data_IF_118789294812
#
_entry.id   IF_118789294812
#
_cell.length_a   1.000
_cell.length_b   1.000
_cell.length_c   1.000
_cell.angle_alpha   90.00
_cell.angle_beta   90.00
_cell.angle_gamma   90.00
#
_symmetry.space_group_name_H-M   'P 1'
#
loop_
_entity.id
_entity.type
_entity.pdbx_description
1 polymer ?
#
# COMPACT_ATOMS: atom_id res chain seq x y z
N UNK A 1 -10.80 8.17 -24.88
CA UNK A 1 -9.66 8.42 -25.84
C UNK A 1 -9.46 9.78 -26.44
N UNK A 2 -10.36 10.84 -26.72
CA UNK A 2 -10.10 12.06 -27.23
C UNK A 2 -9.15 12.71 -26.45
N UNK A 3 -10.27 12.48 -25.01
CA UNK A 3 -9.17 13.94 -24.27
C UNK A 3 -8.25 13.23 -22.91
N UNK A 4 -7.87 11.66 -23.33
CA UNK A 4 -6.96 11.14 -22.59
C UNK A 4 -5.78 12.08 -23.63
N UNK A 5 -6.16 11.81 -25.03
CA UNK A 5 -5.13 12.44 -25.87
C UNK A 5 -4.65 13.76 -25.92
N UNK A 6 -5.46 14.56 -25.72
CA UNK A 6 -5.37 15.61 -25.38
C UNK A 6 -4.61 16.37 -23.89
N UNK A 7 -4.97 15.72 -22.92
CA UNK A 7 -3.82 15.62 -21.70
C UNK A 7 -2.77 15.28 -21.99
N UNK A 8 -2.60 14.30 -22.61
CA UNK A 8 -1.03 14.12 -22.74
C UNK A 8 -0.51 14.93 -23.57
N UNK A 9 -0.96 15.28 -24.02
CA UNK A 9 -0.57 16.37 -25.33
C UNK A 9 -0.34 18.12 -24.65
N UNK A 10 -1.23 18.51 -23.30
CA UNK A 10 -0.76 19.54 -22.70
C UNK A 10 0.34 19.21 -21.91
N UNK A 11 0.41 17.90 -21.97
CA UNK A 11 1.51 17.69 -20.79
C UNK A 11 2.87 17.74 -21.51
N UNK A 12 3.03 16.91 -22.41
CA UNK A 12 4.14 17.12 -23.45
C UNK A 12 4.44 18.44 -23.97
N UNK A 13 4.11 19.78 -24.14
CA UNK A 13 3.95 21.01 -24.51
C UNK A 13 4.47 21.48 -23.06
N UNK A 14 4.25 21.34 -21.62
CA UNK A 14 4.40 21.68 -20.60
C UNK A 14 5.94 21.17 -20.30
N UNK A 15 6.13 20.21 -20.57
CA UNK A 15 7.82 19.33 -20.27
C UNK A 15 8.25 20.15 -21.70
N UNK A 16 7.75 20.38 -22.68
CA UNK A 16 9.12 21.23 -24.07
C UNK A 16 9.23 22.59 -23.70
N UNK A 17 8.24 22.86 -22.61
CA UNK A 17 8.35 24.84 -22.19
C UNK A 17 9.41 24.25 -20.63
N UNK A 18 9.83 23.27 -20.09
CA UNK A 18 10.67 23.31 -19.02
C UNK A 18 9.84 23.79 -17.61
N UNK A 19 8.23 23.32 -17.68
CA UNK A 19 7.45 23.29 -16.83
C UNK A 19 6.78 22.13 -16.03
N UNK A 20 7.86 21.01 -16.67
CA UNK A 20 7.59 19.95 -15.72
C UNK A 20 9.17 18.99 -15.65
N UNK A 21 9.46 18.94 -14.32
CA UNK A 21 10.79 18.15 -14.25
C UNK A 21 11.16 16.77 -14.00
N UNK A 22 10.31 16.54 -12.91
CA UNK A 22 10.10 15.04 -12.47
C UNK A 22 10.96 15.14 -11.10
N UNK A 23 11.68 16.48 -11.25
CA UNK A 23 12.10 16.26 -9.24
C UNK A 23 11.65 16.09 -8.17
N UNK A 24 10.22 16.40 -8.23
CA UNK A 24 9.33 16.06 -7.26
C UNK A 24 8.22 15.73 -7.71
N UNK A 25 7.18 14.14 -7.85
CA UNK A 25 6.04 14.07 -8.09
C UNK A 25 5.50 13.55 -7.20
N UNK A 26 4.38 14.64 -6.43
CA UNK A 26 3.18 14.16 -5.20
C UNK A 26 2.15 13.39 -6.08
N UNK A 27 1.90 12.35 -5.21
CA UNK A 27 0.24 11.59 -5.38
C UNK A 27 -0.51 11.50 -4.61
N UNK A 28 -1.74 11.96 -4.74
CA UNK A 28 -2.81 12.06 -3.72
C UNK A 28 -4.40 11.55 -4.03
N UNK A 29 -5.25 11.17 -3.77
CA UNK A 29 -6.68 10.92 -4.43
C UNK A 29 -7.74 11.36 -3.72
N UNK A 30 -8.56 11.45 -3.94
CA UNK A 30 -10.01 12.34 -3.88
C UNK A 30 -11.44 11.92 -4.54
N UNK A 31 -12.23 11.28 -2.92
CA UNK A 31 -13.84 10.61 -3.53
C UNK A 31 -14.36 11.72 -4.41
N UNK A 32 -14.91 11.34 -5.18
CA UNK A 32 -15.66 12.08 -6.13
C UNK A 32 -17.55 11.34 -6.27
N UNK A 33 -18.05 12.08 -6.45
CA UNK A 33 -20.02 11.51 -5.73
C UNK A 33 -20.23 11.00 -7.14
N UNK A 34 -20.65 9.69 -7.02
CA UNK A 34 -21.43 9.36 -7.90
C UNK A 34 -22.65 9.49 -8.32
N UNK A 35 -23.02 9.56 -9.92
CA UNK A 35 -24.49 10.00 -9.84
C UNK A 35 -25.32 8.54 -10.05
N UNK A 36 -25.17 8.21 -8.70
CA UNK A 36 -26.22 7.14 -8.02
C UNK A 36 -26.60 7.55 -6.52
N UNK A 37 -27.72 7.19 -6.79
CA UNK A 37 -28.15 7.00 -5.13
C UNK A 37 -27.86 5.76 -4.16
N UNK A 38 -27.79 6.07 -3.15
CA UNK A 38 -27.36 4.86 -2.21
C UNK A 38 -28.85 3.42 -2.08
N UNK A 39 -30.02 4.76 -2.12
CA UNK A 39 -31.19 3.22 -2.57
C UNK A 39 -31.24 2.28 -3.27
N UNK A 40 -30.32 2.98 -5.00
CA UNK A 40 -30.10 1.79 -5.58
C UNK A 40 -28.91 0.84 -5.52
N UNK A 41 -28.82 0.54 -4.49
CA UNK A 41 -27.81 -0.12 -3.21
C UNK A 41 -28.31 -1.51 -3.64
N UNK A 42 -27.63 -2.69 -4.67
CA UNK A 42 -27.63 -4.12 -3.58
C UNK A 42 -26.86 -4.66 -3.25
N UNK A 43 -26.64 -5.79 -2.37
CA UNK A 43 -25.65 -6.64 -1.95
C UNK A 43 -25.74 -7.69 -3.24
N UNK A 44 -24.16 -7.91 -3.53
CA UNK A 44 -24.21 -8.93 -4.67
C UNK A 44 -23.06 -9.62 -4.15
N UNK A 45 -23.16 -11.06 -4.38
CA UNK A 45 -22.28 -12.01 -4.34
C UNK A 45 -21.09 -11.63 -5.43
N UNK A 46 -19.95 -11.60 -5.01
CA UNK A 46 -18.79 -11.46 -6.09
C UNK A 46 -17.53 -11.85 -5.30
N UNK A 47 -16.89 -13.03 -6.57
CA UNK A 47 -15.13 -13.67 -6.37
C UNK A 47 -14.72 -12.35 -5.50
N UNK A 48 -14.09 -12.94 -4.42
CA UNK A 48 -12.81 -12.21 -3.49
C UNK A 48 -11.98 -11.91 -4.12
N UNK A 49 -11.43 -10.25 -4.69
CA UNK A 49 -10.54 -9.93 -5.33
C UNK A 49 -9.27 -10.14 -4.86
N UNK A 50 -8.12 -10.85 -5.62
CA UNK A 50 -6.52 -10.99 -4.98
C UNK A 50 -6.50 -9.65 -4.62
N UNK A 51 -5.61 -9.15 -3.92
CA UNK A 51 -4.60 -7.92 -3.54
C UNK A 51 -4.44 -7.41 -4.86
N UNK A 52 -3.92 -6.05 -5.13
CA UNK A 52 -3.68 -5.77 -6.09
C UNK A 52 -2.63 -5.96 -6.31
N UNK A 53 -1.69 -6.18 -5.68
CA UNK A 53 -0.15 -6.39 -5.66
C UNK A 53 0.08 -8.14 -5.61
N UNK A 54 -0.95 -8.87 -5.49
CA UNK A 54 -0.82 -10.19 -5.97
C UNK A 54 0.38 -10.71 -6.67
N UNK A 55 -0.05 -10.38 -8.05
CA UNK A 55 0.57 -10.89 -9.21
C UNK A 55 2.07 -9.60 -9.16
N UNK A 56 2.73 -9.19 -8.54
CA UNK A 56 3.94 -8.36 -8.55
C UNK A 56 4.30 -9.04 -7.09
N UNK A 57 3.56 -9.85 -6.42
CA UNK A 57 4.61 -10.30 -5.24
C UNK A 57 4.52 -11.40 -5.82
N UNK A 58 4.49 -12.41 -7.07
CA UNK A 58 4.69 -13.71 -7.05
C UNK A 58 6.29 -14.05 -7.43
N UNK A 59 7.15 -12.75 -7.89
CA UNK A 59 8.28 -12.57 -8.37
C UNK A 59 9.01 -12.59 -7.21
N UNK A 60 8.66 -11.39 -6.19
CA UNK A 60 9.60 -11.05 -5.15
C UNK A 60 9.13 -12.66 -3.78
N UNK A 61 8.42 -13.12 -3.53
CA UNK A 61 7.89 -14.53 -3.52
C UNK A 61 8.92 -15.80 -3.74
N UNK A 62 9.25 -16.15 -4.67
CA UNK A 62 10.42 -16.75 -5.41
C UNK A 62 11.51 -16.53 -5.33
N UNK A 63 11.96 -15.14 -5.67
CA UNK A 63 12.94 -14.65 -4.58
C UNK A 63 12.85 -15.10 -2.81
N UNK A 64 12.40 -14.67 -2.50
CA UNK A 64 12.30 -14.75 -0.70
C UNK A 64 12.00 -16.10 -0.61
N UNK A 65 11.58 -17.07 -1.14
CA UNK A 65 11.56 -18.19 -0.87
C UNK A 65 13.20 -19.17 -1.85
N UNK A 66 14.31 -18.82 -2.20
CA UNK A 66 15.32 -19.21 -2.55
C UNK A 66 16.21 -18.51 -1.34
N UNK A 67 15.72 -18.00 -0.64
CA UNK A 67 16.71 -16.69 0.24
C UNK A 67 16.00 -17.76 1.86
N UNK A 68 14.99 -17.78 1.97
CA UNK A 68 14.61 -18.89 3.18
C UNK A 68 15.68 -20.03 2.83
N UNK A 69 15.45 -20.50 1.65
CA UNK A 69 16.45 -22.24 1.77
C UNK A 69 17.81 -21.70 1.95
N UNK A 70 18.55 -20.83 1.75
CA UNK A 70 19.50 -20.38 1.80
C UNK A 70 19.51 -20.15 3.28
N UNK A 71 19.40 -19.54 4.07
CA UNK A 71 19.77 -19.30 5.40
C UNK A 71 18.71 -20.28 6.55
N UNK A 72 17.82 -21.09 5.76
CA UNK A 72 17.36 -22.02 6.57
C UNK A 72 18.27 -23.32 6.49
N UNK A 73 18.39 -24.10 5.47
CA UNK A 73 19.14 -25.58 4.82
C UNK A 73 17.96 -25.86 4.38
N UNK A 74 16.37 -25.56 4.41
CA UNK A 74 15.53 -26.17 4.63
C UNK A 74 14.81 -26.01 2.56
N UNK A 75 14.81 -27.46 1.73
CA UNK A 75 14.34 -27.25 0.22
C UNK A 75 12.88 -26.95 0.72
N UNK A 76 13.05 -25.99 -0.33
CA UNK A 76 11.43 -25.98 -0.51
C UNK A 76 10.66 -26.54 -1.10
N UNK A 77 9.27 -26.18 -0.13
CA UNK A 77 8.04 -27.80 -1.06
C UNK A 77 7.40 -26.59 -1.49
N UNK A 78 7.54 -26.87 -3.51
CA UNK A 78 6.71 -26.23 -4.77
C UNK A 78 5.15 -26.65 -3.90
N UNK A 79 4.80 -25.23 -3.91
CA UNK A 79 3.31 -24.66 -3.58
C UNK A 79 3.02 -25.03 -4.96
N UNK A 80 1.49 -25.51 -4.39
CA UNK A 80 0.80 -25.38 -6.49
C UNK A 80 0.00 -23.99 -6.15
N UNK A 81 0.35 -23.16 -6.63
CA UNK A 81 0.01 -21.75 -6.74
C UNK A 81 -1.02 -21.92 -7.25
N UNK A 82 -2.53 -22.78 -7.59
CA UNK A 82 -3.45 -22.76 -7.98
C UNK A 82 -4.76 -22.79 -6.89
N UNK A 83 -4.25 -23.73 -6.01
CA UNK A 83 -5.59 -24.18 -5.35
C UNK A 83 -6.49 -23.61 -4.50
N UNK A 84 -6.06 -21.98 -3.82
CA UNK A 84 -6.56 -20.90 -2.97
C UNK A 84 -7.79 -20.21 -3.59
N UNK A 85 -6.81 -19.27 -4.85
CA UNK A 85 -7.55 -18.33 -5.61
C UNK A 85 -8.64 -18.41 -6.04
N UNK A 86 -9.63 -19.52 -5.97
CA UNK A 86 -10.78 -19.55 -6.59
C UNK A 86 -11.92 -19.70 -6.26
N UNK A 87 -11.90 -20.09 -4.58
CA UNK A 87 -13.05 -20.46 -3.89
C UNK A 87 -13.97 -19.17 -2.56
N UNK A 88 -13.01 -17.91 -2.79
CA UNK A 88 -13.55 -17.10 -1.50
C UNK A 88 -14.54 -16.18 -2.24
N UNK A 89 -15.69 -16.01 -1.50
CA UNK A 89 -16.71 -14.95 -2.03
C UNK A 89 -16.79 -14.37 -0.96
N UNK A 90 -16.87 -13.18 -1.54
CA UNK A 90 -17.74 -12.07 -0.65
C UNK A 90 -18.99 -11.08 -0.80
N UNK A 91 -19.07 -10.13 -0.25
CA UNK A 91 -20.67 -9.95 -0.71
C UNK A 91 -19.80 -8.10 -0.58
N UNK A 92 -20.42 -7.75 -1.70
CA UNK A 92 -20.11 -6.02 -2.30
C UNK A 92 -21.63 -5.53 -2.11
N UNK A 93 -21.96 -4.18 -1.97
CA UNK A 93 -22.91 -3.54 -2.67
C UNK A 93 -22.72 -2.53 -4.05
N UNK A 94 -23.32 -3.43 -4.79
CA UNK A 94 -22.75 -2.45 -5.92
C UNK A 94 -24.58 -1.70 -6.13
N UNK A 95 -24.41 -0.40 -7.24
CA UNK A 95 -25.16 0.41 -7.34
C UNK A 95 -26.34 -0.32 -9.13
N UNK A 96 -27.23 -0.55 -8.71
CA UNK A 96 -28.15 -0.64 -9.99
C UNK A 96 -28.18 0.42 -11.14
N UNK A 97 -28.02 1.35 -10.59
CA UNK A 97 -27.64 2.84 -11.80
C UNK A 97 -26.22 3.08 -12.16
N UNK A 98 -25.61 2.90 -11.75
CA UNK A 98 -24.01 3.03 -11.49
C UNK A 98 -23.00 2.09 -11.17
N UNK A 99 -23.14 0.93 -12.33
CA UNK A 99 -22.20 -0.56 -11.12
C UNK A 99 -20.80 -0.70 -10.78
N UNK A 100 -20.41 0.29 -11.84
CA UNK A 100 -18.83 1.13 -11.83
C UNK A 100 -18.16 1.72 -10.39
N UNK A 101 -19.46 2.36 -10.11
CA UNK A 101 -19.06 2.82 -8.97
C UNK A 101 -19.02 2.19 -7.45
N UNK A 102 -18.21 2.63 -6.74
CA UNK A 102 -17.74 1.54 -5.55
C UNK A 102 -18.52 1.90 -4.56
N UNK A 103 -18.90 1.35 -3.07
CA UNK A 103 -19.55 2.06 -2.63
C UNK A 103 -18.41 2.43 -0.75
N UNK A 104 -18.63 3.54 -0.82
CA UNK A 104 -17.67 4.49 0.17
C UNK A 104 -18.03 4.52 1.72
N UNK A 105 -17.32 3.93 2.25
CA UNK A 105 -17.86 3.93 3.97
C UNK A 105 -16.32 4.40 4.55
N UNK A 106 -16.45 5.85 4.51
CA UNK A 106 -15.22 6.20 5.42
C UNK A 106 -15.66 7.11 6.68
N UNK A 107 -15.10 7.23 7.83
CA UNK A 107 -15.15 8.18 8.79
C UNK A 107 -15.59 9.23 8.65
N UNK A 108 -16.13 10.14 8.78
CA UNK A 108 -16.12 11.94 8.66
C UNK A 108 -16.59 12.28 7.38
N UNK A 109 -17.25 11.22 5.97
CA UNK A 109 -16.97 11.35 4.76
C UNK A 109 -18.38 11.09 4.65
N UNK A 110 -19.25 11.04 3.30
CA UNK A 110 -20.89 10.81 2.97
C UNK A 110 -20.45 9.52 2.25
N UNK A 111 -21.27 8.49 3.07
CA UNK A 111 -21.62 6.94 2.41
C UNK A 111 -22.30 6.83 1.79
N UNK A 112 -21.94 5.53 0.33
CA UNK A 112 -22.75 5.45 -0.49
C UNK A 112 -22.04 5.72 -1.90
N UNK A 113 -22.23 5.40 -2.93
CA UNK A 113 -21.95 5.27 -4.10
C UNK A 113 -20.93 6.48 -4.92
N UNK A 114 -19.34 6.25 -4.80
CA UNK A 114 -18.53 7.28 -5.22
C UNK A 114 -17.59 6.41 -6.35
N UNK A 115 -16.58 7.07 -6.66
CA UNK A 115 -15.62 6.91 -7.27
C UNK A 115 -14.30 7.67 -6.75
N UNK A 116 -12.60 7.37 -7.44
CA UNK A 116 -12.04 7.58 -6.21
C UNK A 116 -10.95 8.01 -7.66
N UNK A 117 -10.77 9.58 -7.74
CA UNK A 117 -9.69 9.87 -8.81
C UNK A 117 -8.31 10.27 -8.18
N UNK A 118 -7.42 9.72 -8.61
CA UNK A 118 -6.10 9.54 -8.30
C UNK A 118 -5.58 10.60 -9.35
N UNK A 119 -3.94 11.14 -8.66
CA UNK A 119 -3.73 12.44 -9.40
C UNK A 119 -2.26 12.46 -8.79
N UNK A 120 -1.33 12.46 -10.20
CA UNK A 120 -0.06 13.09 -9.85
C UNK A 120 0.44 14.38 -10.16
N UNK A 121 0.99 14.61 -9.19
CA UNK A 121 1.38 16.54 -9.89
C UNK A 121 2.96 16.74 -9.37
N UNK A 122 3.57 17.38 -10.48
CA UNK A 122 4.93 17.65 -10.66
C UNK A 122 5.24 18.95 -9.69
N UNK A 123 5.87 18.85 -8.75
CA UNK A 123 6.11 19.95 -7.85
C UNK A 123 6.69 21.39 -8.16
N UNK A 124 6.77 21.34 -9.30
CA UNK A 124 7.73 22.71 -9.83
C UNK A 124 6.83 23.56 -9.72
N UNK A 125 5.69 23.03 -10.57
CA UNK A 125 4.95 24.16 -11.46
C UNK A 125 3.25 23.62 -11.08
N UNK A 126 3.31 22.64 -10.27
CA UNK A 126 1.75 21.69 -10.34
C UNK A 126 1.13 21.52 -11.10
N UNK A 127 1.95 20.70 -12.41
CA UNK A 127 1.36 20.27 -13.70
C UNK A 127 0.69 18.94 -12.85
N UNK A 128 -0.21 18.67 -13.32
CA UNK A 128 -1.18 17.23 -13.28
C UNK A 128 -0.14 16.58 -14.32
N UNK A 129 0.35 15.78 -14.05
CA UNK A 129 1.71 14.61 -14.96
C UNK A 129 0.81 13.47 -15.48
N UNK A 130 -0.06 12.86 -14.15
CA UNK A 130 -0.65 11.58 -14.69
C UNK A 130 -1.92 11.46 -14.06
N UNK A 131 -2.99 11.02 -13.92
CA UNK A 131 -4.55 10.70 -13.52
C UNK A 131 -4.79 9.29 -13.85
N UNK A 132 -5.83 8.91 -12.99
CA UNK A 132 -6.37 7.85 -13.16
C UNK A 132 -7.61 7.53 -12.25
N UNK A 133 -8.97 7.33 -12.71
CA UNK A 133 -10.00 6.48 -11.57
C UNK A 133 -10.29 5.58 -11.22
N UNK A 134 -10.61 5.49 -10.39
CA UNK A 134 -11.51 3.61 -9.90
C UNK A 134 -12.52 3.73 -9.03
N UNK A 135 -13.04 2.60 -8.95
CA UNK A 135 -14.28 2.36 -7.78
C UNK A 135 -13.97 3.24 -6.22
N UNK A 136 -14.82 3.86 -5.83
CA UNK A 136 -14.89 4.46 -4.12
C UNK A 136 -14.70 3.46 -3.14
N UNK A 137 -14.28 2.23 -3.33
CA UNK A 137 -14.22 1.27 -2.72
C UNK A 137 -12.39 0.63 -2.71
N UNK A 138 -11.79 0.80 -3.83
CA UNK A 138 -10.38 0.49 -4.05
C UNK A 138 -10.19 1.44 -3.08
N UNK A 139 -8.94 0.70 -2.51
CA UNK A 139 -7.86 1.32 -1.85
C UNK A 139 -6.89 2.74 -2.63
N UNK A 140 -6.52 2.97 -1.89
CA UNK A 140 -5.83 4.31 -2.78
C UNK A 140 -4.36 3.69 -3.31
N UNK A 141 -3.88 3.10 -2.34
CA UNK A 141 -2.53 2.82 -2.87
C UNK A 141 -2.62 1.36 -3.76
N UNK A 142 -3.67 1.52 -4.08
CA UNK A 142 -3.98 0.53 -5.52
C UNK A 142 -3.29 0.81 -6.91
N UNK A 143 -4.02 1.97 -7.31
CA UNK A 143 -3.25 2.04 -9.16
C UNK A 143 -1.74 2.89 -8.66
N UNK A 144 -1.21 3.07 -7.05
CA UNK A 144 -0.40 4.02 -7.05
C UNK A 144 0.96 3.72 -7.91
N UNK A 145 1.24 2.63 -7.59
CA UNK A 145 2.11 1.92 -8.15
C UNK A 145 2.32 2.00 -9.70
N UNK A 146 1.51 1.72 -10.52
CA UNK A 146 1.10 1.49 -11.32
C UNK A 146 0.68 3.00 -12.27
N UNK A 147 0.62 4.15 -11.42
CA UNK A 147 0.31 5.75 -12.03
C UNK A 147 2.11 6.15 -12.08
N UNK A 148 2.57 5.72 -11.18
CA UNK A 148 4.02 6.06 -10.46
C UNK A 148 5.05 5.76 -12.28
N UNK A 149 4.62 4.43 -11.96
CA UNK A 149 5.65 3.84 -13.44
C UNK A 149 4.90 3.86 -14.66
N UNK A 150 4.06 4.45 -15.03
CA UNK A 150 3.18 4.73 -16.34
C UNK A 150 3.91 5.77 -16.41
N UNK A 151 3.84 7.16 -15.57
CA UNK A 151 4.45 8.87 -15.50
C UNK A 151 6.10 8.90 -15.70
N UNK A 152 6.81 7.34 -14.74
CA UNK A 152 8.36 7.45 -15.24
C UNK A 152 8.88 7.01 -16.39
N UNK A 153 8.14 6.21 -16.66
CA UNK A 153 8.37 5.73 -18.05
C UNK A 153 8.06 6.32 -19.26
N UNK A 154 6.80 6.81 -19.19
CA UNK A 154 6.46 7.53 -20.77
C UNK A 154 5.55 8.93 -20.64
N UNK A 155 6.15 9.39 -19.42
CA UNK A 155 5.70 10.98 -19.46
C UNK A 155 7.36 11.99 -18.85
N UNK A 156 7.79 11.68 -17.79
CA UNK A 156 8.92 11.93 -17.42
C UNK A 156 9.68 11.36 -16.26
N UNK A 157 10.73 10.92 -16.42
CA UNK A 157 11.76 10.60 -15.35
C UNK A 157 11.85 10.96 -13.74
N UNK A 158 11.29 10.60 -13.23
CA UNK A 158 10.74 10.44 -12.10
C UNK A 158 12.52 10.50 -10.66
N UNK A 159 12.47 11.88 -9.96
CA UNK A 159 13.53 11.53 -9.39
C UNK A 159 13.15 11.47 -7.51
N UNK A 160 11.95 12.06 -7.41
CA UNK A 160 11.59 11.90 -6.11
C UNK A 160 10.42 11.77 -5.80
N UNK A 161 9.52 11.12 -5.45
CA UNK A 161 7.82 10.67 -5.26
C UNK A 161 7.85 11.08 -3.41
N UNK A 162 6.47 11.45 -3.37
CA UNK A 162 6.19 11.85 -2.32
C UNK A 162 4.33 11.48 -2.49
N UNK A 163 4.05 11.02 -1.23
CA UNK A 163 2.58 10.91 -0.91
C UNK A 163 1.67 10.84 0.61
N UNK A 164 0.76 10.78 0.85
CA UNK A 164 0.32 10.87 1.93
C UNK A 164 0.59 9.33 2.97
N UNK A 165 0.26 9.57 4.10
CA UNK A 165 0.68 8.33 5.04
C UNK A 165 0.31 6.87 4.74
N UNK A 166 -1.13 6.61 3.97
CA UNK A 166 -1.86 5.74 3.28
C UNK A 166 -0.86 5.03 2.45
N UNK A 167 -0.26 5.84 2.07
CA UNK A 167 0.84 5.36 0.56
C UNK A 167 2.02 4.38 1.26
N UNK A 168 2.26 4.56 2.76
CA UNK A 168 3.73 3.65 3.53
C UNK A 168 3.23 2.19 3.66
N UNK A 169 3.42 1.68 2.34
CA UNK A 169 3.58 -0.01 2.23
C UNK A 169 4.75 -0.63 1.70
N UNK A 170 5.60 -1.34 2.54
CA UNK A 170 6.65 -1.97 2.13
C UNK A 170 6.81 -1.81 0.58
N UNK A 171 6.07 -2.48 -0.13
CA UNK A 171 6.00 -2.78 -1.32
C UNK A 171 6.60 -1.38 -2.67
N UNK A 172 5.94 -0.27 -1.90
CA UNK A 172 5.85 0.95 -2.83
C UNK A 172 7.34 1.40 -2.88
N UNK A 173 8.15 1.39 -1.29
CA UNK A 173 9.28 1.65 -1.17
C UNK A 173 10.56 0.32 -2.16
N UNK A 174 10.08 -1.02 -2.37
CA UNK A 174 10.77 -1.68 -3.11
C UNK A 174 11.01 -1.35 -4.46
N UNK A 175 9.77 -1.12 -5.07
CA UNK A 175 9.19 -0.98 -6.75
C UNK A 175 9.67 0.64 -7.44
N UNK A 176 9.51 1.34 -6.04
CA UNK A 176 9.94 2.97 -6.69
C UNK A 176 11.35 2.99 -6.69
N UNK A 177 11.99 2.06 -5.33
CA UNK A 177 13.33 2.36 -5.42
C UNK A 177 14.35 1.21 -6.51
N UNK A 178 13.56 0.48 -6.59
CA UNK A 178 14.29 -0.56 -7.99
C UNK A 178 13.80 0.49 -9.58
N UNK A 179 13.26 1.59 -9.13
CA UNK A 179 13.23 2.40 -10.66
C UNK A 179 14.07 3.41 -10.22
N UNK A 180 14.63 3.76 -9.14
CA UNK A 180 15.44 4.30 -8.93
C UNK A 180 15.04 5.81 -8.08
N UNK A 181 13.70 5.53 -7.89
CA UNK A 181 12.83 6.80 -7.56
C UNK A 181 12.95 6.97 -5.78
N UNK A 182 13.63 7.77 -5.03
CA UNK A 182 13.42 8.32 -3.90
C UNK A 182 11.95 8.63 -3.40
N UNK A 183 11.79 8.10 -2.02
CA UNK A 183 10.05 7.69 -2.14
C UNK A 183 10.47 8.30 -0.75
N UNK A 184 9.88 9.41 -0.25
CA UNK A 184 9.56 10.31 0.39
C UNK A 184 8.05 10.39 0.96
N UNK A 185 7.88 9.51 2.44
CA UNK A 185 6.25 9.54 2.38
C UNK A 185 6.31 9.32 4.21
N UNK A 186 5.22 9.87 5.03
CA UNK A 186 4.95 10.18 6.65
C UNK A 186 4.82 8.61 6.79
N UNK A 187 5.62 8.20 7.67
CA UNK A 187 5.58 6.78 8.28
C UNK A 187 3.89 6.66 9.04
N UNK A 188 3.22 5.53 8.33
CA UNK A 188 2.00 4.88 9.21
C UNK A 188 1.83 4.82 10.60
N UNK A 189 1.38 5.41 11.24
CA UNK A 189 0.94 4.97 12.43
C UNK A 189 0.46 3.22 12.91
N UNK A 190 0.94 2.77 12.92
CA UNK A 190 0.16 1.76 13.41
C UNK A 190 -0.59 1.55 14.75
N UNK A 191 -1.36 1.28 14.81
CA UNK A 191 -2.65 1.14 15.74
C UNK A 191 -2.23 0.18 16.41
N UNK A 192 -1.73 0.31 17.77
CA UNK A 192 -1.19 -0.82 18.49
C UNK A 192 -2.47 -1.71 19.02
N UNK A 193 -2.36 -3.09 18.39
CA UNK A 193 -3.53 -3.82 18.47
C UNK A 193 -3.35 -4.37 19.93
N UNK A 194 -4.38 -3.75 21.21
CA UNK A 194 -3.55 -4.69 22.29
C UNK A 194 -3.89 -5.76 22.84
N UNK A 195 -3.89 -7.02 22.06
CA UNK A 195 -4.48 -8.07 22.39
C UNK A 195 -3.63 -9.25 23.47
N UNK A 196 -2.53 -8.68 23.82
CA UNK A 196 -1.44 -8.72 24.55
C UNK A 196 -0.31 -8.00 24.85
N UNK A 197 0.23 -7.97 25.95
CA UNK A 197 1.51 -6.66 26.39
C UNK A 197 2.61 -6.79 25.41
N UNK A 198 2.93 -7.78 24.91
CA UNK A 198 4.38 -7.60 24.53
C UNK A 198 4.28 -7.67 22.87
N UNK A 199 5.19 -6.27 22.35
CA UNK A 199 4.79 -6.32 21.11
C UNK A 199 6.01 -6.61 20.25
N UNK A 200 6.04 -5.96 18.78
CA UNK A 200 7.22 -6.69 18.32
C UNK A 200 8.50 -6.01 18.56
N UNK A 201 8.22 -4.75 19.38
CA UNK A 201 9.57 -3.45 19.60
C UNK A 201 10.05 -4.54 21.32
N UNK A 202 9.36 -5.27 21.66
CA UNK A 202 9.90 -6.31 22.91
C UNK A 202 10.97 -7.47 22.18
N UNK A 203 11.29 -7.51 21.62
CA UNK A 203 11.97 -8.54 20.92
C UNK A 203 13.04 -8.61 20.40
N UNK A 204 14.04 -8.32 21.13
CA UNK A 204 15.81 -8.39 20.56
C UNK A 204 15.86 -8.96 18.96
N UNK A 205 16.55 -8.16 17.96
CA UNK A 205 16.73 -8.92 16.62
C UNK A 205 18.09 -9.34 17.07
N UNK A 206 18.81 -10.32 16.94
CA UNK A 206 20.18 -10.59 16.70
C UNK A 206 20.84 -10.80 15.12
N UNK A 207 21.07 -10.45 14.54
CA UNK A 207 21.40 -10.40 13.46
C UNK A 207 22.75 -11.14 12.78
N UNK A 208 23.13 -11.45 13.68
CA UNK A 208 24.70 -12.40 13.77
C UNK A 208 24.06 -14.23 13.36
N UNK A 209 23.26 -14.24 14.55
CA UNK A 209 22.58 -15.88 14.81
C UNK A 209 21.23 -15.97 13.85
N UNK A 210 20.57 -14.67 13.31
CA UNK A 210 19.08 -14.69 12.63
C UNK A 210 18.01 -15.09 13.46
N UNK A 211 18.26 -14.61 14.77
CA UNK A 211 16.82 -15.02 15.40
C UNK A 211 16.35 -13.63 15.84
N UNK A 212 15.69 -13.80 16.51
CA UNK A 212 14.44 -13.07 17.59
C UNK A 212 15.06 -13.73 19.09
N UNK A 213 15.18 -12.59 20.09
CA UNK A 213 15.36 -13.22 21.30
C UNK A 213 14.04 -12.81 22.43
N UNK A 214 12.94 -13.44 22.81
CA UNK A 214 12.27 -13.28 23.42
C UNK A 214 12.28 -12.24 24.93
N UNK A 215 11.42 -11.48 25.59
CA UNK A 215 10.95 -11.05 27.04
C UNK A 215 11.64 -12.11 27.94
N UNK A 216 11.72 -13.75 27.39
CA UNK A 216 11.55 -14.55 28.69
C UNK A 216 13.12 -15.74 28.18
N UNK A 217 14.14 -14.77 27.03
CA UNK A 217 15.55 -14.97 26.74
C UNK A 217 15.49 -16.41 25.55
N UNK A 218 14.21 -16.67 25.05
CA UNK A 218 13.72 -17.81 24.46
C UNK A 218 14.11 -17.16 22.84
N UNK A 219 14.84 -17.92 21.93
CA UNK A 219 15.00 -17.44 20.95
C UNK A 219 13.60 -18.17 19.66
N UNK A 220 13.45 -17.10 18.88
CA UNK A 220 12.50 -17.17 17.86
C UNK A 220 13.31 -17.41 16.59
N UNK A 221 13.20 -18.76 16.06
CA UNK A 221 13.88 -19.22 14.51
C UNK A 221 13.32 -18.40 13.35
N UNK A 222 13.77 -18.48 12.20
CA UNK A 222 13.39 -18.08 10.89
C UNK A 222 12.27 -19.31 10.54
N UNK A 223 11.22 -19.06 10.77
CA UNK A 223 9.94 -20.70 9.93
C UNK A 223 9.74 -20.45 8.46
N UNK A 224 9.68 -19.45 7.86
CA UNK A 224 8.83 -19.64 6.67
C UNK A 224 8.99 -17.83 6.37
N UNK A 225 8.30 -17.45 5.09
CA UNK A 225 8.10 -16.63 4.28
C UNK A 225 6.63 -17.02 4.63
N UNK A 226 5.67 -15.98 4.86
CA UNK A 226 4.47 -15.82 5.33
C UNK A 226 3.84 -14.54 3.59
N UNK A 227 2.72 -14.92 3.16
CA UNK A 227 2.31 -14.11 2.06
C UNK A 227 0.73 -13.80 2.87
N UNK A 228 0.28 -12.74 2.89
CA UNK A 228 -0.96 -11.87 2.76
C UNK A 228 -1.26 -11.25 2.42
N UNK A 229 -2.52 -10.17 2.26
CA UNK A 229 -2.95 -9.22 1.43
C UNK A 229 -2.51 -7.90 1.91
N UNK A 230 -1.49 -8.19 2.69
CA UNK A 230 -0.90 -6.96 2.72
C UNK A 230 0.90 -6.93 2.70
N UNK A 231 1.08 -8.39 1.92
CA UNK A 231 2.02 -8.58 1.17
C UNK A 231 3.42 -9.34 1.68
N UNK A 232 4.65 -9.67 1.50
CA UNK A 232 5.65 -10.89 2.30
C UNK A 232 6.40 -10.35 3.40
N UNK A 233 6.23 -11.44 4.12
CA UNK A 233 6.31 -11.34 5.67
C UNK A 233 7.72 -12.59 6.21
N UNK A 234 8.96 -12.63 6.65
CA UNK A 234 9.68 -13.27 7.24
C UNK A 234 8.86 -13.44 8.68
N UNK A 235 8.49 -14.86 8.84
CA UNK A 235 7.92 -15.30 10.07
C UNK A 235 8.86 -16.13 11.08
N UNK A 236 9.31 -15.34 12.59
CA UNK A 236 10.39 -16.30 13.35
C UNK A 236 9.14 -17.01 14.21
N UNK A 237 9.51 -17.88 14.85
CA UNK A 237 8.95 -18.75 15.59
C UNK A 237 9.50 -19.20 16.99
N UNK A 238 9.15 -18.83 18.00
CA UNK A 238 9.39 -19.97 19.43
C UNK A 238 9.50 -21.52 18.94
N UNK A 239 10.13 -22.13 19.52
CA UNK A 239 9.53 -23.34 20.49
C UNK A 239 8.92 -24.01 21.61
N UNK A 240 7.61 -24.46 20.64
CA UNK A 240 6.27 -24.47 21.48
C UNK A 240 6.71 -24.64 22.80
N UNK A 241 7.69 -25.93 22.91
CA UNK A 241 7.84 -26.63 24.34
C UNK A 241 8.11 -25.34 25.45
N UNK A 242 9.14 -24.45 24.91
CA UNK A 242 9.75 -23.24 25.57
C UNK A 242 8.13 -21.93 26.21
N UNK A 243 7.55 -22.22 25.06
CA UNK A 243 6.50 -21.13 25.12
C UNK A 243 5.17 -21.63 26.20
N UNK A 244 5.25 -23.04 26.12
CA UNK A 244 3.84 -23.88 27.11
C UNK A 244 4.72 -23.55 28.65
N UNK A 245 6.06 -23.71 29.30
CA UNK A 245 6.60 -23.77 30.39
C UNK A 245 6.73 -22.10 30.48
N UNK A 246 6.53 -21.27 29.80
CA UNK A 246 6.84 -19.99 29.97
C UNK A 246 5.62 -19.29 31.26
N UNK A 247 6.54 -18.33 31.85
CA UNK A 247 6.03 -17.85 32.77
C UNK A 247 5.32 -16.68 32.43
N UNK A 248 5.78 -16.06 31.70
CA UNK A 248 5.33 -14.70 30.51
C UNK A 248 3.90 -15.14 29.79
N UNK A 249 3.76 -16.38 29.55
CA UNK A 249 2.76 -16.88 28.57
C UNK A 249 1.76 -15.84 28.68
N UNK A 250 1.12 -15.30 29.43
CA UNK A 250 -0.03 -15.01 29.47
C UNK A 250 -0.33 -13.64 28.83
N UNK A 251 0.89 -12.73 29.05
CA UNK A 251 1.41 -11.16 28.50
C UNK A 251 1.99 -11.35 27.05
N UNK A 252 1.96 -12.50 26.65
CA UNK A 252 2.87 -12.84 25.24
C UNK A 252 1.83 -13.48 24.22
N UNK A 253 0.53 -14.54 24.38
CA UNK A 253 -0.10 -15.03 23.97
C UNK A 253 -1.65 -14.67 24.05
N UNK A 254 -2.32 -14.67 23.06
CA UNK A 254 -3.90 -14.48 23.56
C UNK A 254 -4.24 -16.17 24.05
N UNK A 255 -5.40 -15.42 25.03
CA UNK A 255 -5.87 -16.96 25.22
C UNK A 255 -6.61 -18.09 24.37
N UNK A 256 -6.96 -17.72 23.73
CA UNK A 256 -7.69 -18.54 22.54
C UNK A 256 -6.39 -19.57 21.93
N UNK A 257 -5.04 -18.88 21.96
CA UNK A 257 -3.86 -19.40 21.41
C UNK A 257 -2.95 -20.62 22.56
N UNK A 258 -3.97 -21.34 22.75
CA UNK A 258 -3.52 -22.35 23.95
C UNK A 258 -2.43 -22.81 24.07
N UNK A 259 -2.64 -23.53 22.31
CA UNK A 259 -1.62 -24.45 21.65
C UNK A 259 -0.54 -23.51 20.85
N UNK A 260 0.10 -22.12 20.93
CA UNK A 260 0.40 -22.18 19.84
C UNK A 260 1.80 -21.79 20.90
N UNK A 261 3.08 -21.21 19.78
CA UNK A 261 3.79 -20.91 19.89
C UNK A 261 4.61 -19.12 19.85
N UNK A 262 4.53 -18.31 20.00
CA UNK A 262 4.96 -16.99 19.56
C UNK A 262 5.61 -16.61 18.20
N UNK A 263 5.22 -15.57 17.69
CA UNK A 263 5.35 -15.04 15.87
C UNK A 263 6.01 -14.22 16.14
N UNK A 264 6.93 -13.67 15.85
CA UNK A 264 6.94 -12.59 14.97
C UNK A 264 7.48 -12.28 13.59
N UNK A 265 6.57 -11.34 12.88
CA UNK A 265 6.99 -11.19 11.11
C UNK A 265 7.16 -9.66 10.98
N UNK A 266 8.17 -9.70 10.27
CA UNK A 266 8.84 -8.56 9.38
C UNK A 266 8.45 -8.99 8.15
N UNK A 267 8.35 -7.24 7.31
CA UNK A 267 7.82 -7.45 6.05
C UNK A 267 9.63 -7.91 5.56
N UNK A 268 9.10 -8.80 4.32
CA UNK A 268 10.04 -9.22 3.24
C UNK A 268 11.33 -7.58 2.76
N UNK A 269 10.06 -6.23 2.84
CA UNK A 269 10.65 -5.02 2.23
C UNK A 269 11.13 -4.30 3.62
N UNK A 270 11.70 -4.83 4.74
CA UNK A 270 11.79 -3.84 6.04
C UNK A 270 12.72 -2.94 5.93
N UNK A 271 13.72 -3.74 4.93
CA UNK A 271 14.90 -2.33 4.30
C UNK A 271 14.64 -1.37 3.49
N UNK A 272 13.80 -1.91 3.09
CA UNK A 272 13.26 -0.76 1.44
C UNK A 272 12.51 0.32 2.33
N UNK A 273 12.12 0.32 3.31
CA UNK A 273 11.40 0.93 4.09
C UNK A 273 12.30 1.98 5.23
N UNK A 274 13.20 1.31 5.57
CA UNK A 274 14.34 1.44 6.53
C UNK A 274 14.82 2.77 6.21
N UNK A 275 15.33 2.56 4.57
CA UNK A 275 16.21 3.61 3.99
C UNK A 275 14.96 5.15 3.62
N UNK A 276 14.01 5.29 4.20
CA UNK A 276 13.42 6.33 4.05
C UNK A 276 13.24 6.76 5.45
N UNK A 277 12.96 6.27 6.42
CA UNK A 277 12.84 6.25 7.67
C UNK A 277 14.26 7.33 8.32
N UNK A 278 15.49 6.30 7.85
CA UNK A 278 16.77 7.24 7.63
C UNK A 278 17.01 8.89 7.15
N UNK A 279 16.30 8.88 6.46
CA UNK A 279 16.31 9.88 5.39
C UNK A 279 15.13 11.11 6.16
N UNK A 280 13.96 10.99 6.83
CA UNK A 280 12.89 11.78 7.31
C UNK A 280 12.84 12.98 7.68
N UNK A 281 14.33 13.66 8.06
CA UNK A 281 14.41 14.54 8.50
C UNK A 281 15.69 15.59 7.26
N UNK A 282 15.41 15.06 6.50
CA UNK A 282 16.37 15.24 5.54
C UNK A 282 15.91 16.46 4.83
N UNK A 283 16.74 17.96 4.56
CA UNK A 283 15.71 18.99 3.40
C UNK A 283 14.74 18.37 2.22
N UNK A 284 15.34 17.50 1.43
CA UNK A 284 14.65 16.69 0.19
C UNK A 284 13.08 16.45 1.31
N UNK A 285 13.21 15.22 2.35
CA UNK A 285 12.08 14.78 2.95
C UNK A 285 11.24 16.10 3.07
N UNK A 286 11.58 16.92 3.58
CA UNK A 286 10.85 18.10 4.49
C UNK A 286 10.16 18.60 2.89
N UNK A 287 11.15 19.65 2.04
CA UNK A 287 10.83 20.31 0.85
C UNK A 287 9.47 18.74 0.16
N UNK A 288 9.38 18.01 -0.32
CA UNK A 288 8.63 17.17 -1.05
C UNK A 288 7.46 16.83 -0.37
N UNK A 289 7.75 16.91 1.24
CA UNK A 289 6.15 16.28 1.72
C UNK A 289 5.21 17.94 1.65
N UNK A 290 5.99 19.11 1.19
CA UNK A 290 5.62 20.73 1.26
C UNK A 290 5.40 20.60 0.11
N UNK A 291 5.67 20.10 -0.93
CA UNK A 291 5.34 20.33 -2.26
C UNK A 291 4.11 19.65 -2.79
N UNK A 292 3.93 18.31 -1.75
CA UNK A 292 2.62 17.70 -1.84
C UNK A 292 1.79 18.21 -1.30
N UNK A 293 1.56 18.99 0.12
CA UNK A 293 0.21 19.66 0.48
C UNK A 293 -0.07 20.58 -0.21
N UNK A 294 1.24 21.61 -1.10
CA UNK A 294 0.72 22.71 -1.90
C UNK A 294 -0.50 22.12 -2.75
N UNK A 295 0.65 21.10 -4.03
CA UNK A 295 -0.02 21.16 -4.96
C UNK A 295 -0.92 20.30 -4.91
N UNK A 296 -0.70 18.93 -4.50
CA UNK A 296 -1.77 17.78 -4.60
C UNK A 296 -3.31 18.21 -3.95
N UNK A 297 -3.02 18.44 -2.40
CA UNK A 297 -4.08 19.26 -1.97
C UNK A 297 -4.78 20.53 -2.43
N UNK A 298 -4.06 21.82 -2.72
CA UNK A 298 -4.51 22.55 -3.68
C UNK A 298 -5.50 22.25 -4.89
N UNK A 299 -4.36 21.47 -5.59
CA UNK A 299 -5.22 20.96 -6.94
C UNK A 299 -6.67 20.88 -6.92
N UNK A 300 -6.94 19.49 -5.68
CA UNK A 300 -8.39 18.74 -5.81
C UNK A 300 -8.99 19.92 -5.26
N UNK A 301 -8.90 20.72 -4.07
CA UNK A 301 -9.37 21.61 -3.31
C UNK A 301 -10.24 22.62 -4.70
N UNK A 302 -9.28 23.44 -5.28
CA UNK A 302 -9.30 24.13 -6.49
C UNK A 302 -10.67 23.62 -7.67
N UNK A 303 -10.11 21.98 -7.66
CA UNK A 303 -11.02 21.07 -9.17
C UNK A 303 -12.23 21.02 -8.36
N UNK A 304 -12.89 20.87 -6.93
CA UNK A 304 -14.12 20.74 -6.32
C UNK A 304 -14.53 21.99 -6.30
N UNK A 305 -13.80 23.12 -6.17
CA UNK A 305 -14.62 24.22 -5.74
C UNK A 305 -15.09 24.64 -7.34
N UNK A 306 -14.17 25.20 -8.02
CA UNK A 306 -14.48 25.53 -9.60
C UNK A 306 -14.69 25.23 -10.43
N UNK A 307 -14.44 23.48 -10.80
CA UNK A 307 -14.40 22.62 -11.74
C UNK A 307 -15.53 21.86 -11.43
N UNK A 308 -16.15 22.05 -10.29
CA UNK A 308 -17.72 20.67 -9.81
C UNK A 308 -16.83 19.18 -9.71
N UNK A 309 -15.65 18.94 -9.76
CA UNK A 309 -15.35 17.51 -9.25
C UNK A 309 -15.83 17.11 -8.49
N UNK A 310 -16.46 17.79 -7.29
CA UNK A 310 -17.45 17.32 -5.79
C UNK A 310 -18.34 15.79 -6.54
N UNK A 311 -18.88 16.27 -7.96
CA UNK A 311 -19.49 15.08 -8.48
C UNK A 311 -19.74 14.94 -9.54
N UNK A 312 -19.52 13.46 -10.01
CA UNK A 312 -19.79 13.03 -11.91
C UNK A 312 -21.75 13.49 -11.56
N UNK A 313 -21.71 13.77 -13.25
CA UNK A 313 -23.11 13.99 -13.78
C UNK A 313 -23.52 12.50 -14.05
N UNK A 314 -22.49 12.01 -14.81
CA UNK A 314 -22.53 11.29 -16.09
C UNK A 314 -22.24 9.86 -15.18
N UNK A 315 -22.56 8.71 -15.39
CA UNK A 315 -22.27 7.52 -15.28
C UNK A 315 -21.46 6.56 -16.11
N UNK A 316 -20.41 5.50 -15.39
CA UNK A 316 -19.45 4.58 -16.09
C UNK A 316 -18.60 5.36 -15.79
N UNK A 317 -17.27 4.44 -15.71
CA UNK A 317 -15.60 5.03 -15.64
C UNK A 317 -15.13 5.23 -17.78
#
# INVERSE_FOLDING_TARGET
KVFRRLFEEVVRQCIEKGLVSGRVVGADSTHVRANASRASEELVEVAEEVGVYWERLDDYEEEGLEELERRTGKRRKKRTKQLKRDNRRSHKRVSRTDPEAGHMKRPGKPEGPHYLAHQAVDGDYGIIVGQTVTAGDVNDSVPYLDLMEQIHTNVVPIQSATADAAYDFPLAHRVLGELGIDFFVRPQKTAARVSVQFTRDDFYRDENRDVYLCPGGKELRLKRLARSASGLFWEYQADQRDCALCPLRDKCLREDDKRGARKVSVSYFAADRQRNLERRYSPEYRDALKLRQVWCEGSFSAQKREHNLARILRRGL
#
